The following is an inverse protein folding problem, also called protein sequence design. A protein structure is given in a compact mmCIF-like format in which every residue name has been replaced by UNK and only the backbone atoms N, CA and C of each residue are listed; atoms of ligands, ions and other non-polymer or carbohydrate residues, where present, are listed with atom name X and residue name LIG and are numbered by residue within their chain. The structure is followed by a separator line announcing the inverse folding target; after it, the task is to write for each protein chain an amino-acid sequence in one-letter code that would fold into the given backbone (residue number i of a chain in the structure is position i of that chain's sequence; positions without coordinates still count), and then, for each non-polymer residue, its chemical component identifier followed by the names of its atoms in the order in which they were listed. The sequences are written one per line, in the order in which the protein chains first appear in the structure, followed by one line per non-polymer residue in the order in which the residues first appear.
data_IF_548839490775
#
_entry.id   IF_548839490775
#
_cell.length_a   1.000
_cell.length_b   1.000
_cell.length_c   1.000
_cell.angle_alpha   90.00
_cell.angle_beta   90.00
_cell.angle_gamma   90.00
#
_symmetry.space_group_name_H-M   'P 1'
#
loop_
_entity.id
_entity.type
_entity.pdbx_description
1 polymer ?
#
# COMPACT_ATOMS: atom_id res chain seq x y z
N UNK A 1 84.71 -39.28 0.08
CA UNK A 1 83.39 -38.79 0.95
C UNK A 1 83.53 -37.36 1.21
N UNK A 2 82.05 -36.94 0.20
CA UNK A 2 80.45 -37.07 1.35
C UNK A 2 81.57 -36.06 2.40
N UNK A 3 80.32 -34.99 2.88
CA UNK A 3 79.42 -34.24 2.00
C UNK A 3 79.67 -32.99 2.40
N UNK A 4 79.10 -31.98 1.61
CA UNK A 4 78.14 -31.02 1.52
C UNK A 4 78.48 -29.30 2.51
N UNK A 5 78.59 -28.27 1.97
CA UNK A 5 78.32 -26.82 2.49
C UNK A 5 77.19 -26.13 3.13
N UNK A 6 77.14 -25.27 4.49
CA UNK A 6 76.22 -25.20 4.91
C UNK A 6 75.43 -23.65 3.39
N UNK A 7 74.12 -24.13 3.33
CA UNK A 7 73.52 -23.40 2.44
C UNK A 7 72.15 -22.68 3.53
N UNK A 8 72.16 -21.96 4.33
CA UNK A 8 70.99 -21.28 4.90
C UNK A 8 69.89 -20.51 4.08
N UNK A 9 69.22 -21.91 3.65
CA UNK A 9 68.16 -21.19 2.65
C UNK A 9 67.33 -20.99 4.02
N UNK A 10 67.13 -20.11 4.10
CA UNK A 10 65.67 -19.08 5.29
C UNK A 10 64.34 -19.48 4.33
N UNK A 11 63.53 -20.86 4.46
CA UNK A 11 62.42 -21.05 3.65
C UNK A 11 61.43 -20.56 4.29
N UNK A 12 60.85 -19.37 3.22
CA UNK A 12 59.51 -18.44 3.54
C UNK A 12 58.11 -19.05 4.14
N UNK A 13 57.62 -19.18 5.14
CA UNK A 13 56.73 -19.40 5.54
C UNK A 13 55.67 -17.92 6.43
N UNK A 14 55.39 -17.07 5.35
CA UNK A 14 54.56 -16.01 5.39
C UNK A 14 53.14 -16.65 5.85
N UNK A 15 52.66 -16.89 6.37
CA UNK A 15 51.69 -17.07 6.29
C UNK A 15 51.00 -16.04 6.29
N UNK A 16 50.38 -15.66 4.99
CA UNK A 16 49.47 -14.63 4.70
C UNK A 16 48.32 -14.99 5.05
N UNK A 17 47.86 -14.59 5.83
CA UNK A 17 46.76 -14.78 6.19
C UNK A 17 45.68 -13.86 5.49
N UNK A 18 44.96 -13.72 4.63
CA UNK A 18 44.52 -13.53 3.49
C UNK A 18 42.84 -13.76 4.34
N UNK A 19 42.58 -12.92 5.02
CA UNK A 19 41.40 -12.50 5.71
C UNK A 19 40.87 -12.19 4.54
N UNK A 20 39.32 -13.16 4.03
CA UNK A 20 38.82 -13.15 3.41
C UNK A 20 37.75 -12.26 3.62
N UNK A 21 38.22 -10.80 2.93
CA UNK A 21 37.00 -9.40 3.61
C UNK A 21 35.72 -10.06 2.56
N UNK A 22 35.24 -10.60 3.80
CA UNK A 22 33.06 -10.95 3.63
C UNK A 22 33.09 -9.93 2.47
N UNK A 23 32.23 -9.74 1.87
CA UNK A 23 31.52 -9.37 0.94
C UNK A 23 30.47 -8.07 2.04
N UNK A 24 30.52 -7.50 1.78
CA UNK A 24 29.87 -5.90 2.64
C UNK A 24 28.20 -6.23 2.48
N UNK A 25 27.61 -6.63 1.55
CA UNK A 25 26.87 -7.29 1.29
C UNK A 25 26.23 -8.33 2.07
N UNK A 26 26.60 -9.82 2.61
CA UNK A 26 26.52 -10.67 3.46
C UNK A 26 25.89 -10.48 5.01
N UNK A 27 25.92 -9.16 4.94
CA UNK A 27 25.48 -8.90 6.81
C UNK A 27 23.27 -9.38 6.61
N UNK A 28 23.17 -10.01 7.99
CA UNK A 28 21.89 -10.33 8.41
C UNK A 28 20.81 -8.88 8.18
N UNK A 29 21.51 -7.87 8.44
CA UNK A 29 20.39 -7.13 7.98
C UNK A 29 20.40 -6.76 6.41
N UNK A 30 21.51 -6.82 5.79
CA UNK A 30 21.57 -6.70 3.61
C UNK A 30 20.37 -7.62 3.32
N UNK A 31 20.85 -9.01 4.02
CA UNK A 31 19.64 -10.35 4.05
C UNK A 31 18.16 -10.03 4.16
N UNK A 32 18.12 -9.24 5.47
CA UNK A 32 16.40 -8.75 5.65
C UNK A 32 16.20 -7.69 4.96
N UNK A 33 16.37 -6.82 3.95
CA UNK A 33 16.06 -5.91 3.40
C UNK A 33 16.02 -6.11 2.04
N UNK A 34 17.27 -6.86 1.12
CA UNK A 34 16.70 -7.94 0.26
C UNK A 34 15.67 -9.00 0.17
N UNK A 35 15.52 -9.26 1.29
CA UNK A 35 13.86 -10.49 1.05
C UNK A 35 12.78 -9.57 1.61
N UNK A 36 13.24 -8.37 1.94
CA UNK A 36 11.86 -7.58 2.40
C UNK A 36 11.41 -6.43 1.62
N UNK A 37 12.36 -5.83 0.99
CA UNK A 37 12.03 -4.38 0.23
C UNK A 37 10.61 -4.94 -0.56
N UNK A 38 10.65 -5.39 -1.34
CA UNK A 38 9.64 -5.52 -2.29
C UNK A 38 8.37 -5.39 -1.77
N UNK A 39 8.08 -6.55 -0.98
CA UNK A 39 6.95 -6.24 0.20
C UNK A 39 6.43 -4.97 1.03
N UNK A 40 7.69 -4.38 1.80
CA UNK A 40 7.67 -3.08 2.09
C UNK A 40 6.84 -2.06 1.10
N UNK A 41 7.15 -2.29 -0.44
CA UNK A 41 6.76 -1.36 -1.35
C UNK A 41 5.82 -1.53 -1.81
N UNK A 42 5.28 -3.04 -1.54
CA UNK A 42 3.83 -3.37 -1.97
C UNK A 42 3.42 -2.71 -0.74
N UNK A 43 2.92 -2.65 0.44
CA UNK A 43 2.49 -2.83 1.09
C UNK A 43 2.53 -1.11 1.77
N UNK A 44 3.71 -0.02 0.98
CA UNK A 44 3.71 1.37 0.95
C UNK A 44 2.39 2.10 -0.20
N UNK A 45 2.25 0.98 -1.42
CA UNK A 45 1.27 1.12 -2.23
C UNK A 45 -0.27 1.22 -1.45
N UNK A 46 -0.01 -0.13 -0.86
CA UNK A 46 -1.58 -0.50 -0.38
C UNK A 46 -2.18 0.75 0.73
N UNK A 47 -0.99 1.22 1.59
CA UNK A 47 -1.87 2.25 2.67
C UNK A 47 -1.14 3.13 2.78
N UNK A 48 -0.04 3.70 2.01
CA UNK A 48 0.69 5.03 1.69
C UNK A 48 1.50 5.12 2.90
N UNK A 49 1.74 4.23 3.74
CA UNK A 49 3.09 4.16 4.87
C UNK A 49 4.06 4.09 4.10
N UNK A 50 5.43 4.63 4.38
CA UNK A 50 6.44 4.83 3.26
C UNK A 50 7.19 3.52 3.41
N UNK A 51 8.23 2.52 2.73
CA UNK A 51 8.50 1.38 2.79
C UNK A 51 9.98 1.73 3.40
N UNK A 52 10.80 3.02 3.57
CA UNK A 52 11.66 3.36 4.04
C UNK A 52 11.05 2.82 5.70
N UNK A 53 10.53 3.46 6.20
CA UNK A 53 10.04 3.58 7.07
C UNK A 53 9.77 2.21 7.93
N UNK A 54 8.41 1.31 7.25
CA UNK A 54 8.23 -0.37 7.31
C UNK A 54 9.69 -1.65 7.35
N UNK A 55 10.37 -0.89 6.74
CA UNK A 55 12.30 -1.41 6.56
C UNK A 55 12.66 -0.97 7.98
N UNK A 56 12.88 0.09 7.92
CA UNK A 56 13.44 0.76 9.48
C UNK A 56 13.10 -0.12 10.69
N UNK A 57 11.58 0.00 10.85
CA UNK A 57 10.67 -0.62 11.84
C UNK A 57 10.75 -1.96 11.91
N UNK A 58 10.77 -2.61 10.11
CA UNK A 58 10.80 -4.06 10.17
C UNK A 58 12.35 -4.65 11.25
N UNK A 59 13.19 -4.04 10.27
CA UNK A 59 14.95 -4.07 10.84
C UNK A 59 15.11 -3.66 12.39
N UNK A 60 14.78 -2.48 12.44
CA UNK A 60 14.67 -3.02 14.21
C UNK A 60 13.82 -3.24 15.44
N UNK A 61 12.29 -3.57 14.66
CA UNK A 61 11.71 -4.27 16.07
C UNK A 61 11.94 -5.98 16.11
N UNK A 62 12.01 -6.73 14.56
CA UNK A 62 12.04 -7.88 14.36
C UNK A 62 13.60 -8.20 14.76
N UNK A 63 14.77 -7.25 15.11
CA UNK A 63 16.56 -7.35 15.30
C UNK A 63 16.79 -8.76 13.95
N UNK A 64 16.44 -7.63 12.86
CA UNK A 64 16.76 -8.25 11.49
C UNK A 64 16.12 -9.48 11.17
N UNK A 65 15.19 -9.46 11.88
CA UNK A 65 14.45 -11.30 11.15
C UNK A 65 14.96 -12.24 12.41
N UNK A 66 15.66 -12.12 13.47
CA UNK A 66 16.43 -12.78 13.93
C UNK A 66 15.90 -12.80 15.46
N UNK A 67 14.88 -11.80 16.18
CA UNK A 67 14.11 -12.10 16.76
C UNK A 67 13.97 -13.10 17.31
N UNK A 68 13.21 -13.79 18.34
CA UNK A 68 12.26 -15.14 19.01
C UNK A 68 10.93 -14.67 18.46
N UNK A 69 10.30 -13.39 18.87
CA UNK A 69 9.13 -13.54 17.96
C UNK A 69 8.91 -13.10 16.50
N UNK A 70 9.87 -12.64 15.49
CA UNK A 70 9.43 -13.04 14.30
C UNK A 70 10.32 -14.29 14.28
N UNK A 71 11.03 -15.03 14.43
CA UNK A 71 11.59 -16.41 13.95
C UNK A 71 10.41 -17.61 14.73
N UNK A 72 9.42 -17.55 15.70
CA UNK A 72 8.24 -18.55 16.00
C UNK A 72 7.52 -17.67 15.83
N UNK A 73 6.76 -16.54 15.84
CA UNK A 73 5.64 -15.47 15.78
C UNK A 73 4.84 -15.29 14.28
N UNK A 74 6.40 -15.30 13.53
CA UNK A 74 5.91 -13.93 12.02
C UNK A 74 5.64 -13.03 12.59
N UNK A 75 5.79 -12.22 13.90
CA UNK A 75 5.87 -10.61 13.78
C UNK A 75 6.73 -10.27 14.22
N UNK A 76 6.78 -9.71 12.83
CA UNK A 76 8.06 -8.31 12.59
C UNK A 76 8.47 -6.97 13.25
N UNK A 77 7.02 -6.88 13.82
CA UNK A 77 7.18 -4.99 14.39
C UNK A 77 6.29 -5.32 15.81
N UNK A 78 6.38 -6.29 16.68
CA UNK A 78 6.23 -5.93 17.75
C UNK A 78 4.64 -6.19 18.25
N UNK A 79 4.05 -6.30 17.11
CA UNK A 79 2.46 -6.25 17.36
C UNK A 79 1.92 -7.24 18.76
N UNK A 80 1.58 -6.59 19.67
CA UNK A 80 0.77 -6.69 20.71
C UNK A 80 -0.80 -7.39 20.76
N UNK A 81 -1.34 -8.51 20.99
CA UNK A 81 -2.37 -8.96 21.26
C UNK A 81 -3.68 -7.73 22.15
N UNK A 82 -4.14 -7.11 21.38
CA UNK A 82 -5.49 -6.26 21.32
C UNK A 82 -6.65 -7.28 22.04
N UNK A 83 -7.64 -6.46 22.54
CA UNK A 83 -9.27 -7.35 22.79
C UNK A 83 -9.89 -7.64 21.95
N UNK A 84 -9.26 -6.51 20.61
CA UNK A 84 -9.68 -7.69 19.50
C UNK A 84 -9.41 -8.64 18.35
N UNK A 85 -8.40 -8.84 18.85
CA UNK A 85 -7.46 -9.36 18.12
C UNK A 85 -7.65 -11.27 18.93
N UNK A 86 -8.50 -12.08 17.60
CA UNK A 86 -8.65 -13.49 17.62
C UNK A 86 -7.98 -14.75 16.81
N UNK A 87 -6.97 -14.00 15.97
CA UNK A 87 -5.90 -14.64 15.44
C UNK A 87 -5.04 -15.28 16.32
N UNK A 88 -3.84 -16.20 15.71
CA UNK A 88 -3.05 -16.85 16.63
C UNK A 88 -2.45 -16.23 17.61
N UNK A 89 -1.50 -16.26 18.26
CA UNK A 89 -0.78 -15.78 19.66
C UNK A 89 0.24 -16.50 19.88
N UNK A 90 1.13 -15.62 20.14
CA UNK A 90 2.50 -16.52 21.18
C UNK A 90 2.56 -15.35 22.18
N UNK A 91 2.95 -16.29 23.45
CA UNK A 91 3.54 -14.93 24.29
C UNK A 91 5.56 -15.18 24.67
N UNK A 92 5.61 -13.70 24.82
CA UNK A 92 7.02 -13.44 24.68
C UNK A 92 6.73 -12.45 26.28
N UNK A 93 8.49 -12.41 26.67
CA UNK A 93 8.59 -11.52 27.74
C UNK A 93 9.48 -10.20 27.52
N UNK A 94 8.96 -9.35 27.26
CA UNK A 94 9.50 -7.85 26.73
C UNK A 94 9.29 -6.55 27.34
N UNK A 95 8.01 -5.80 27.69
CA UNK A 95 8.09 -5.54 28.82
C UNK A 95 7.88 -5.56 30.15
N UNK A 96 7.02 -6.80 29.84
CA UNK A 96 6.68 -7.35 31.44
C UNK A 96 6.53 -9.29 30.96
N UNK A 97 6.08 -9.76 31.84
CA UNK A 97 6.17 -11.54 31.43
C UNK A 97 4.83 -11.73 30.84
N UNK A 98 4.98 -12.08 30.41
CA UNK A 98 3.79 -13.23 29.66
C UNK A 98 3.08 -12.60 28.69
N UNK A 99 3.85 -11.38 28.20
CA UNK A 99 2.77 -10.20 27.21
C UNK A 99 2.35 -11.45 26.03
N UNK A 100 1.13 -10.90 25.47
CA UNK A 100 0.77 -11.59 24.36
C UNK A 100 1.13 -10.85 23.39
N UNK A 101 1.60 -11.24 22.10
CA UNK A 101 1.94 -10.73 20.72
C UNK A 101 1.26 -11.81 19.48
N UNK A 102 0.92 -10.63 18.67
CA UNK A 102 0.13 -11.65 17.31
C UNK A 102 0.65 -12.94 17.24
N UNK A 103 0.62 -13.37 16.15
CA UNK A 103 1.02 -14.80 15.45
C UNK A 103 0.76 -14.86 14.52
N UNK A 104 1.63 -14.84 13.10
CA UNK A 104 0.76 -14.48 11.93
C UNK A 104 1.68 -16.50 11.27
N UNK A 105 0.77 -16.78 10.31
CA UNK A 105 1.24 -18.00 9.62
C UNK A 105 2.47 -17.77 8.46
N UNK A 106 2.62 -16.35 8.04
CA UNK A 106 4.14 -15.57 7.52
C UNK A 106 4.27 -14.25 7.73
N UNK A 107 5.71 -14.44 7.54
CA UNK A 107 6.06 -12.40 7.51
C UNK A 107 5.32 -11.49 7.23
N UNK A 108 4.59 -11.94 5.67
CA UNK A 108 3.80 -11.19 4.76
C UNK A 108 2.29 -10.55 5.33
N UNK A 109 1.99 -11.99 5.95
CA UNK A 109 0.61 -11.13 7.33
C UNK A 109 1.00 -9.91 8.52
N UNK A 110 2.47 -9.60 8.75
CA UNK A 110 2.52 -8.98 10.12
C UNK A 110 2.94 -8.29 9.50
N UNK A 111 3.38 -7.93 8.14
CA UNK A 111 4.09 -6.46 7.48
C UNK A 111 2.05 -6.00 7.28
N UNK A 112 1.09 -6.63 6.76
CA UNK A 112 0.17 -6.14 6.03
C UNK A 112 -0.72 -5.66 8.06
N UNK A 113 -0.85 -6.45 8.73
CA UNK A 113 -1.22 -6.41 9.73
C UNK A 113 -0.50 -4.49 10.40
N UNK A 114 0.70 -4.56 10.13
CA UNK A 114 1.14 -3.37 10.68
C UNK A 114 1.17 -1.95 9.76
N UNK A 115 0.93 -2.40 8.48
CA UNK A 115 0.81 -1.36 7.49
C UNK A 115 -0.64 -0.73 7.85
N UNK A 116 -1.66 -1.74 8.54
CA UNK A 116 -3.14 -2.13 8.47
C UNK A 116 -3.18 -0.90 9.65
N UNK A 117 -2.30 -1.62 11.12
CA UNK A 117 -2.37 -0.69 12.39
C UNK A 117 -2.38 0.68 12.38
N UNK A 118 -1.15 1.12 11.31
CA UNK A 118 -0.50 2.66 11.24
C UNK A 118 -1.45 3.29 10.47
N UNK A 119 -2.46 2.69 9.28
CA UNK A 119 -3.66 3.32 8.58
C UNK A 119 -4.28 3.56 8.90
N UNK A 120 -5.38 2.91 9.45
CA UNK A 120 -6.50 2.82 10.10
C UNK A 120 -6.77 3.05 11.54
N UNK A 121 -6.07 3.43 12.37
CA UNK A 121 -6.08 4.03 13.39
C UNK A 121 -6.06 6.13 13.59
N UNK A 122 -6.50 6.37 13.98
CA UNK A 122 -6.87 7.89 14.27
C UNK A 122 -5.63 8.13 14.68
N UNK A 123 -4.93 7.82 15.91
CA UNK A 123 -3.53 8.40 16.32
C UNK A 123 -2.94 8.37 15.43
N UNK A 124 -2.10 8.11 13.83
CA UNK A 124 -1.53 7.53 13.30
C UNK A 124 -2.11 8.99 11.76
N UNK A 125 -3.02 8.97 11.73
CA UNK A 125 -3.71 9.20 10.90
C UNK A 125 -3.30 10.64 9.78
N UNK A 126 -2.74 11.99 10.96
CA UNK A 126 -1.90 12.69 10.62
C UNK A 126 -0.35 12.63 9.98
N UNK A 127 -0.12 11.66 10.05
CA UNK A 127 1.10 10.62 9.15
C UNK A 127 0.47 11.01 7.54
N UNK A 128 -0.33 10.63 7.35
CA UNK A 128 -0.60 10.55 6.02
C UNK A 128 -1.01 12.08 4.98
N UNK A 129 -0.60 12.94 5.95
CA UNK A 129 -1.09 14.51 5.51
C UNK A 129 0.56 14.82 5.07
N UNK A 130 1.98 13.96 5.43
CA UNK A 130 3.20 13.97 5.32
C UNK A 130 3.25 13.63 3.75
N UNK A 131 4.43 14.04 3.05
CA UNK A 131 4.80 13.39 1.75
C UNK A 131 5.72 11.74 1.51
N UNK A 132 5.68 11.00 0.99
CA UNK A 132 6.31 9.36 1.55
C UNK A 132 8.03 9.35 1.49
N UNK A 133 8.57 10.60 1.01
CA UNK A 133 9.79 11.24 1.20
C UNK A 133 10.13 11.66 2.44
N UNK A 134 8.88 12.16 3.05
CA UNK A 134 9.39 12.67 4.53
C UNK A 134 9.47 11.94 5.83
N UNK A 135 10.70 11.19 5.34
CA UNK A 135 10.97 9.99 6.52
C UNK A 135 11.00 10.48 8.19
N UNK A 136 11.90 11.66 8.23
CA UNK A 136 12.21 12.06 9.27
C UNK A 136 10.83 12.25 9.91
N UNK A 137 10.21 13.32 9.70
CA UNK A 137 8.55 13.59 10.25
C UNK A 137 7.53 12.22 10.71
N UNK A 138 7.71 11.75 9.64
CA UNK A 138 7.30 10.20 9.85
C UNK A 138 7.79 9.61 11.27
N UNK A 139 9.18 9.28 11.23
CA UNK A 139 10.08 8.61 12.73
C UNK A 139 9.16 9.55 13.80
N UNK A 140 9.66 11.16 13.72
CA UNK A 140 9.20 11.97 14.47
C UNK A 140 7.58 11.76 14.95
N UNK A 141 6.62 11.60 14.06
CA UNK A 141 5.64 11.58 14.34
C UNK A 141 4.93 10.32 14.75
N UNK A 142 5.38 9.01 14.42
CA UNK A 142 5.10 7.86 14.96
C UNK A 142 5.44 7.77 16.67
N UNK A 143 6.47 8.54 16.79
CA UNK A 143 6.92 8.56 18.64
C UNK A 143 6.06 9.51 18.92
N UNK A 144 5.44 10.79 18.34
CA UNK A 144 4.72 11.77 18.71
C UNK A 144 2.58 10.98 18.64
N UNK A 145 2.66 10.28 18.19
CA UNK A 145 1.34 9.31 17.95
C UNK A 145 1.73 9.06 18.78
N UNK A 146 2.52 8.03 19.61
CA UNK A 146 3.29 6.83 20.42
C UNK A 146 3.24 5.60 19.99
N UNK A 147 3.83 5.29 19.23
CA UNK A 147 4.19 4.23 18.55
C UNK A 147 4.70 3.44 19.74
N UNK A 148 6.50 4.49 19.84
CA UNK A 148 7.23 3.81 20.79
C UNK A 148 7.10 4.86 21.93
N UNK A 149 7.65 4.46 23.09
CA UNK A 149 8.07 5.80 24.58
C UNK A 149 9.32 6.02 24.21
N UNK A 150 10.12 5.21 23.74
CA UNK A 150 11.80 5.24 23.48
C UNK A 150 11.93 6.98 22.88
N UNK A 151 12.63 7.74 23.95
CA UNK A 151 13.04 9.21 22.92
C UNK A 151 13.93 9.35 21.88
N UNK A 152 14.99 8.46 21.93
CA UNK A 152 15.37 8.04 20.35
C UNK A 152 15.17 7.33 19.69
N UNK A 153 14.03 6.72 19.45
CA UNK A 153 13.17 6.40 18.46
C UNK A 153 13.18 6.75 17.08
N UNK A 154 13.17 7.91 16.81
CA UNK A 154 12.65 8.44 15.94
C UNK A 154 14.60 8.87 14.96
N UNK A 155 15.50 8.71 15.87
CA UNK A 155 16.91 8.82 15.45
C UNK A 155 17.98 7.49 15.20
N UNK A 156 16.86 6.52 15.71
CA UNK A 156 17.07 5.11 15.31
C UNK A 156 16.55 4.37 14.19
N UNK A 157 15.19 5.32 13.60
CA UNK A 157 14.84 4.61 12.45
C UNK A 157 15.36 5.46 11.26
N UNK A 158 15.75 6.66 11.90
CA UNK A 158 16.16 7.82 10.60
C UNK A 158 18.02 7.53 10.06
N UNK A 159 18.78 7.76 11.54
CA UNK A 159 19.63 6.35 11.30
C UNK A 159 19.56 5.07 10.61
N UNK A 160 18.88 4.16 10.37
CA UNK A 160 18.61 3.03 9.42
C UNK A 160 18.45 3.04 8.28
N UNK A 161 17.39 4.48 8.51
CA UNK A 161 17.42 4.91 6.98
C UNK A 161 18.18 5.29 5.69
N UNK A 162 18.67 5.87 6.87
CA UNK A 162 20.51 6.71 6.20
C UNK A 162 21.49 5.37 5.75
N UNK A 163 21.61 5.18 6.59
CA UNK A 163 22.64 3.27 7.05
C UNK A 163 22.27 2.88 6.06
N UNK A 164 20.88 2.30 5.22
CA UNK A 164 21.31 1.35 4.04
C UNK A 164 20.46 2.21 3.20
N UNK A 165 20.31 3.75 3.34
CA UNK A 165 19.84 4.52 2.01
C UNK A 165 18.16 3.84 1.70
N UNK A 166 17.61 3.63 2.99
CA UNK A 166 16.34 2.95 2.65
C UNK A 166 15.22 3.83 1.83
N UNK A 167 15.34 4.99 1.70
CA UNK A 167 14.50 6.28 1.06
C UNK A 167 14.16 5.91 -0.38
N UNK A 168 15.30 5.12 -0.73
CA UNK A 168 15.56 4.56 -2.17
C UNK A 168 14.13 4.25 -2.44
N UNK A 169 13.35 3.30 -1.28
CA UNK A 169 12.22 2.28 -1.87
C UNK A 169 11.04 3.47 -1.30
N UNK A 170 11.13 4.78 -0.73
CA UNK A 170 10.42 5.39 -1.11
C UNK A 170 9.94 5.82 -2.74
N UNK A 171 10.28 6.24 -3.26
CA UNK A 171 10.19 6.41 -4.79
C UNK A 171 9.38 5.72 -5.46
N UNK A 172 8.20 6.10 -6.15
CA UNK A 172 6.91 5.67 -7.04
C UNK A 172 8.14 5.93 -8.30
N UNK A 173 8.25 4.37 -9.03
CA UNK A 173 8.66 4.73 -10.09
C UNK A 173 8.11 5.89 -11.62
N UNK A 174 8.83 6.64 -12.14
CA UNK A 174 8.47 7.18 -13.26
C UNK A 174 8.02 6.49 -14.79
N UNK A 175 6.59 5.68 -14.28
CA UNK A 175 6.88 4.87 -15.25
C UNK A 175 7.26 3.23 -14.79
N UNK A 176 5.70 2.54 -14.96
CA UNK A 176 5.95 1.37 -13.62
C UNK A 176 6.37 0.03 -14.87
N UNK A 177 6.44 -1.78 -13.63
CA UNK A 177 6.95 -2.48 -14.35
C UNK A 177 8.08 -2.57 -14.11
N UNK A 178 8.73 -3.18 -12.81
CA UNK A 178 9.97 -4.47 -13.09
C UNK A 178 9.30 -6.14 -13.66
N UNK A 179 9.51 -5.81 -15.11
CA UNK A 179 8.97 -7.25 -15.08
C UNK A 179 10.25 -8.88 -14.63
N UNK A 180 9.54 -9.84 -14.06
CA UNK A 180 9.78 -11.11 -13.71
C UNK A 180 10.86 -11.86 -14.70
N UNK A 181 12.28 -11.40 -14.90
CA UNK A 181 13.46 -11.92 -15.36
C UNK A 181 15.03 -11.62 -15.74
N UNK A 182 16.09 -12.40 -15.56
CA UNK A 182 17.45 -12.03 -15.49
C UNK A 182 17.88 -10.72 -14.77
N UNK A 183 18.80 -10.65 -14.10
CA UNK A 183 20.14 -9.53 -13.70
C UNK A 183 20.68 -9.05 -14.87
N UNK A 184 20.64 -7.90 -15.59
CA UNK A 184 21.94 -7.09 -15.54
C UNK A 184 21.84 -5.38 -15.82
N UNK A 185 21.98 -4.81 -14.67
CA UNK A 185 22.22 -2.96 -14.63
C UNK A 185 22.92 -2.80 -15.59
N UNK A 186 22.91 -1.71 -16.47
CA UNK A 186 24.00 -1.28 -17.10
C UNK A 186 23.37 0.22 -17.46
N UNK A 187 23.97 1.40 -16.20
CA UNK A 187 23.30 3.50 -16.80
C UNK A 187 22.29 3.54 -17.64
N UNK A 188 21.88 4.43 -16.39
CA UNK A 188 20.33 5.64 -17.31
C UNK A 188 21.05 6.87 -17.51
N UNK A 189 20.13 7.34 -18.67
CA UNK A 189 20.30 8.25 -18.99
C UNK A 189 20.05 9.60 -18.79
N UNK A 190 20.43 11.17 -18.25
CA UNK A 190 19.85 11.98 -17.30
C UNK A 190 18.70 12.65 -17.87
N UNK A 191 17.82 13.01 -16.96
CA UNK A 191 15.94 13.23 -17.21
C UNK A 191 16.35 14.39 -17.65
N UNK A 192 14.99 15.22 -18.57
CA UNK A 192 15.15 16.38 -19.21
C UNK A 192 14.63 17.39 -17.86
N UNK A 193 14.42 18.52 -18.42
CA UNK A 193 13.83 19.86 -17.45
C UNK A 193 12.98 20.64 -17.18
N UNK A 194 12.06 20.12 -17.28
CA UNK A 194 10.79 20.17 -17.50
C UNK A 194 9.36 19.71 -16.67
N UNK A 195 8.74 20.72 -16.00
CA UNK A 195 7.83 20.15 -15.00
C UNK A 195 6.10 20.41 -15.42
N UNK A 196 5.02 18.98 -15.50
CA UNK A 196 3.82 19.41 -15.96
C UNK A 196 3.30 19.10 -15.18
N UNK A 197 1.53 18.88 -15.30
CA UNK A 197 0.64 19.05 -14.79
C UNK A 197 0.01 18.29 -14.33
N UNK A 198 -0.90 18.03 -13.41
CA UNK A 198 -1.70 17.15 -13.01
C UNK A 198 -2.94 16.14 -13.55
N UNK A 199 -2.63 15.07 -13.74
CA UNK A 199 -3.52 13.58 -13.68
C UNK A 199 -4.63 13.51 -14.54
N UNK A 200 -4.90 12.26 -15.09
CA UNK A 200 -5.75 11.34 -14.94
C UNK A 200 -5.46 10.08 -14.63
N UNK A 201 -6.39 8.72 -14.27
CA UNK A 201 -6.12 7.65 -13.84
C UNK A 201 -5.79 6.52 -15.23
N UNK A 202 -4.75 5.78 -15.02
CA UNK A 202 -4.37 4.86 -16.57
C UNK A 202 -4.75 3.49 -15.92
N UNK A 203 -4.53 2.46 -17.26
CA UNK A 203 -5.05 1.13 -17.43
C UNK A 203 -4.74 0.05 -15.99
N UNK A 204 -3.54 0.21 -15.56
CA UNK A 204 -2.74 -0.37 -14.67
C UNK A 204 -3.67 -0.68 -13.75
N UNK A 205 -4.20 0.60 -12.94
CA UNK A 205 -4.57 0.90 -11.89
C UNK A 205 -6.64 0.33 -10.96
N UNK A 206 -6.72 -0.78 -12.67
CA UNK A 206 -7.86 -1.86 -12.53
C UNK A 206 -7.56 -2.68 -11.80
N UNK A 207 -6.57 -3.56 -11.82
CA UNK A 207 -6.35 -4.89 -11.38
C UNK A 207 -6.04 -5.18 -10.26
N UNK A 208 -5.59 -3.82 -9.26
CA UNK A 208 -5.05 -3.87 -7.77
C UNK A 208 -6.56 -4.78 -7.25
N UNK A 209 -7.52 -4.83 -7.41
CA UNK A 209 -8.85 -5.39 -6.62
C UNK A 209 -9.12 -6.68 -7.29
N UNK A 210 -9.36 -7.86 -6.15
CA UNK A 210 -9.46 -9.15 -5.87
C UNK A 210 -9.88 -9.47 -4.98
N UNK A 211 -10.55 -10.40 -4.23
CA UNK A 211 -11.11 -11.00 -3.54
C UNK A 211 -9.92 -11.41 -2.21
N UNK A 212 -10.83 -10.64 -1.05
CA UNK A 212 -10.38 -10.75 0.86
C UNK A 212 -9.55 -11.49 1.31
N UNK A 213 -8.32 -11.07 0.85
CA UNK A 213 -7.79 -9.86 0.42
C UNK A 213 -8.34 -8.04 0.22
N UNK A 214 -8.50 -7.51 1.42
CA UNK A 214 -8.98 -6.38 1.48
C UNK A 214 -9.52 -5.78 0.41
N UNK A 215 -10.35 -5.86 -0.25
CA UNK A 215 -10.94 -4.79 -1.28
C UNK A 215 -11.19 -3.58 -1.23
N UNK A 216 -10.22 -2.31 -1.21
CA UNK A 216 -10.13 -1.34 -1.11
C UNK A 216 -11.55 -0.35 -1.74
N UNK A 217 -12.30 -0.06 -0.19
CA UNK A 217 -13.33 0.84 -0.67
C UNK A 217 -12.92 2.44 -0.93
N UNK A 218 -13.38 2.86 -2.03
CA UNK A 218 -13.19 4.67 -2.70
C UNK A 218 -14.84 5.36 -1.96
N UNK A 219 -14.54 6.58 -2.18
CA UNK A 219 -15.65 7.20 -1.84
C UNK A 219 -15.63 8.66 -3.08
N UNK A 220 -16.81 8.99 -3.58
CA UNK A 220 -16.77 9.82 -4.51
C UNK A 220 -18.20 10.69 -4.30
N UNK A 221 -18.03 11.74 -3.89
CA UNK A 221 -19.53 12.98 -3.68
C UNK A 221 -19.68 12.34 -2.18
N UNK A 222 -18.68 11.59 -1.02
CA UNK A 222 -18.78 10.90 0.27
C UNK A 222 -20.07 10.05 0.69
N UNK A 223 -19.80 9.31 -0.89
CA UNK A 223 -20.59 8.14 -0.79
C UNK A 223 -19.33 6.83 -1.28
N UNK A 224 -19.19 5.88 -0.16
CA UNK A 224 -18.60 4.68 -0.16
C UNK A 224 -19.03 3.74 -2.14
N UNK A 225 -17.91 3.06 -2.46
CA UNK A 225 -18.27 2.66 -3.87
C UNK A 225 -17.16 1.78 -3.85
N UNK A 226 -17.17 0.62 -4.44
CA UNK A 226 -15.48 -0.49 -5.01
C UNK A 226 -15.71 -0.47 -6.32
N UNK A 227 -14.60 -0.91 -6.82
CA UNK A 227 -14.88 -1.35 -8.63
C UNK A 227 -15.28 -2.77 -8.44
N UNK A 228 -16.18 -2.80 -9.38
CA UNK A 228 -16.46 -4.20 -9.68
C UNK A 228 -15.10 -5.37 -10.44
N UNK A 229 -14.81 -6.66 -10.09
CA UNK A 229 -13.37 -7.43 -9.84
C UNK A 229 -14.16 -8.47 -11.06
N UNK A 230 -13.16 -9.22 -11.82
CA UNK A 230 -13.77 -10.41 -12.62
C UNK A 230 -14.13 -11.11 -11.74
N UNK A 231 -16.00 -11.53 -12.27
CA UNK A 231 -16.10 -13.13 -12.18
C UNK A 231 -17.04 -12.44 -10.77
N UNK A 232 -17.40 -11.03 -10.70
CA UNK A 232 -18.24 -11.10 -9.48
C UNK A 232 -19.63 -10.46 -10.06
N UNK A 233 -20.66 -10.59 -9.19
CA UNK A 233 -22.08 -10.42 -9.71
C UNK A 233 -22.30 -9.40 -8.10
N UNK A 234 -23.16 -8.62 -8.14
CA UNK A 234 -24.01 -7.99 -7.13
C UNK A 234 -24.36 -8.48 -6.02
N UNK A 235 -24.59 -9.80 -6.26
CA UNK A 235 -24.74 -10.45 -5.31
C UNK A 235 -23.36 -10.83 -4.65
N UNK A 236 -22.29 -11.15 -4.84
CA UNK A 236 -21.30 -11.54 -4.18
C UNK A 236 -20.74 -10.31 -3.78
N UNK A 237 -21.00 -9.06 -4.28
CA UNK A 237 -20.37 -7.84 -3.81
C UNK A 237 -21.19 -7.28 -2.50
N UNK A 238 -22.61 -7.86 -2.56
CA UNK A 238 -23.64 -7.19 -1.83
C UNK A 238 -22.97 -7.88 -0.30
N UNK A 239 -22.99 -9.73 -0.54
CA UNK A 239 -22.88 -10.62 0.34
C UNK A 239 -21.30 -10.36 1.02
N UNK A 240 -20.28 -9.88 0.28
CA UNK A 240 -18.79 -9.58 1.14
C UNK A 240 -19.59 -8.22 2.00
N UNK A 241 -20.10 -7.11 2.03
CA UNK A 241 -20.20 -5.91 2.36
C UNK A 241 -21.51 -5.94 3.49
N UNK A 242 -22.07 -7.42 3.47
CA UNK A 242 -23.06 -7.19 4.85
C UNK A 242 -24.24 -6.75 4.08
N UNK A 243 -25.02 -6.72 3.02
CA UNK A 243 -25.80 -6.07 2.25
C UNK A 243 -26.71 -7.07 1.50
N UNK A 244 -28.12 -6.70 1.29
CA UNK A 244 -28.94 -7.43 0.58
C UNK A 244 -28.65 -6.94 -0.81
N UNK A 245 -28.67 -8.10 -1.76
CA UNK A 245 -28.40 -8.28 -3.44
C UNK A 245 -29.36 -6.73 -4.00
N UNK A 246 -30.67 -6.67 -3.78
CA UNK A 246 -31.40 -5.97 -4.27
C UNK A 246 -31.76 -4.31 -3.22
N UNK A 247 -30.83 -4.08 -2.18
CA UNK A 247 -30.11 -3.19 -1.60
C UNK A 247 -29.27 -2.50 -2.45
N UNK A 248 -28.35 -3.32 -2.67
CA UNK A 248 -26.75 -2.77 -3.56
C UNK A 248 -27.32 -2.11 -4.88
N UNK A 249 -28.52 -3.07 -5.50
CA UNK A 249 -29.03 -2.54 -7.14
C UNK A 249 -29.72 -1.01 -7.06
N UNK A 250 -30.14 -1.05 -6.07
CA UNK A 250 -30.97 0.36 -5.72
C UNK A 250 -30.08 0.86 -5.65
N UNK A 251 -29.14 1.01 -5.12
CA UNK A 251 -27.92 2.03 -5.02
C UNK A 251 -27.55 2.81 -6.12
N UNK A 252 -27.57 1.98 -7.12
CA UNK A 252 -26.44 1.83 -8.67
C UNK A 252 -27.24 1.69 -9.70
N UNK A 253 -28.54 2.18 -8.96
CA UNK A 253 -29.89 2.63 -9.79
C UNK A 253 -30.70 1.76 -10.95
N UNK A 254 -30.57 0.49 -10.17
CA UNK A 254 -30.68 -0.57 -10.82
C UNK A 254 -32.30 -1.65 -10.90
N UNK A 255 -32.71 -2.18 -11.58
CA UNK A 255 -33.97 -3.42 -10.98
C UNK A 255 -33.57 -4.16 -11.25
N UNK A 256 -32.46 -4.66 -11.76
CA UNK A 256 -32.34 -6.74 -11.73
C UNK A 256 -30.74 -6.12 -12.05
N UNK A 257 -30.18 -7.16 -11.62
CA UNK A 257 -28.67 -7.87 -11.71
C UNK A 257 -28.26 -7.82 -13.28
N UNK A 258 -27.25 -6.83 -13.91
CA UNK A 258 -26.89 -7.06 -14.88
C UNK A 258 -24.99 -7.41 -14.85
N UNK A 259 -24.50 -7.99 -16.28
CA UNK A 259 -23.41 -8.42 -15.75
C UNK A 259 -22.44 -7.09 -15.63
N UNK A 260 -21.70 -7.61 -14.91
CA UNK A 260 -20.56 -6.36 -14.04
C UNK A 260 -19.09 -7.06 -14.78
N UNK A 261 -18.61 -5.49 -15.63
CA UNK A 261 -17.61 -5.42 -16.53
C UNK A 261 -16.30 -4.88 -15.27
N UNK A 262 -15.27 -5.99 -15.18
CA UNK A 262 -14.16 -5.06 -14.16
C UNK A 262 -13.92 -4.15 -14.48
N UNK A 263 -13.42 -3.02 -13.44
CA UNK A 263 -13.62 -1.55 -13.26
C UNK A 263 -15.40 -0.52 -13.23
N UNK A 264 -16.10 -1.88 -13.25
CA UNK A 264 -17.27 -1.17 -13.10
C UNK A 264 -17.38 -0.24 -11.61
N UNK A 265 -17.96 0.88 -11.50
CA UNK A 265 -17.96 1.64 -10.16
C UNK A 265 -19.60 0.90 -9.85
N UNK A 266 -19.42 -0.07 -8.61
CA UNK A 266 -20.83 -0.24 -7.75
C UNK A 266 -20.31 0.23 -6.31
N UNK A 267 -21.69 1.39 -5.92
CA UNK A 267 -21.85 2.34 -4.79
C UNK A 267 -22.44 1.05 -3.32
N UNK A 268 -21.94 1.10 -2.68
CA UNK A 268 -22.06 0.12 -1.39
C UNK A 268 -23.40 0.75 -0.82
N UNK A 269 -23.26 2.70 -0.80
CA UNK A 269 -24.36 3.20 -0.63
C UNK A 269 -25.14 4.46 -1.25
N UNK A 270 -26.28 4.41 -0.79
CA UNK A 270 -27.38 5.20 -1.91
C UNK A 270 -26.50 6.70 -2.27
N UNK A 271 -26.34 6.75 -3.55
CA UNK A 271 -25.78 8.47 -4.31
C UNK A 271 -26.51 9.42 -4.20
N UNK A 272 -25.81 10.61 -3.95
CA UNK A 272 -26.66 11.66 -3.27
C UNK A 272 -27.39 12.38 -4.60
N UNK A 273 -28.61 13.29 -3.85
CA UNK A 273 -29.18 13.67 -4.75
C UNK A 273 -28.83 14.84 -5.51
N UNK A 274 -27.60 15.00 -5.66
CA UNK A 274 -26.78 15.98 -6.38
C UNK A 274 -25.60 16.54 -6.17
N UNK A 275 -24.31 16.46 -7.11
CA UNK A 275 -22.97 16.78 -7.26
C UNK A 275 -22.74 17.37 -6.23
N UNK A 276 -21.26 17.38 -5.40
CA UNK A 276 -20.41 18.15 -4.38
C UNK A 276 -20.46 20.06 -4.89
N UNK A 277 -20.14 20.60 -4.16
CA UNK A 277 -19.80 21.72 -4.56
C UNK A 277 -19.06 22.22 -5.08
N UNK A 278 -19.38 23.29 -6.84
CA UNK A 278 -18.60 23.33 -7.75
C UNK A 278 -18.15 22.12 -8.51
N UNK A 279 -19.62 21.47 -8.35
CA UNK A 279 -19.88 21.03 -10.11
C UNK A 279 -21.29 21.00 -10.59
N UNK A 280 -21.42 21.90 -11.00
CA UNK A 280 -22.78 22.31 -10.90
C UNK A 280 -23.05 21.91 -12.22
N UNK A 281 -22.27 21.62 -13.47
CA UNK A 281 -23.09 21.03 -14.83
C UNK A 281 -21.73 20.44 -15.71
N UNK A 282 -21.84 19.72 -16.39
CA UNK A 282 -21.25 18.60 -17.03
C UNK A 282 -21.52 18.85 -18.37
N UNK A 283 -20.58 18.82 -19.54
CA UNK A 283 -20.77 19.29 -20.95
C UNK A 283 -20.66 17.54 -21.42
N UNK A 284 -21.54 17.14 -22.14
CA UNK A 284 -21.47 15.79 -22.57
C UNK A 284 -20.18 15.48 -23.60
N UNK A 285 -19.36 14.59 -23.23
CA UNK A 285 -18.36 14.65 -24.11
C UNK A 285 -17.75 13.13 -24.49
N UNK A 286 -18.86 12.48 -25.77
CA UNK A 286 -18.89 11.30 -26.17
C UNK A 286 -20.03 10.35 -25.91
N UNK A 287 -19.73 9.02 -26.34
CA UNK A 287 -20.94 8.28 -25.83
C UNK A 287 -21.82 7.98 -24.57
N UNK A 288 -20.92 9.49 -23.26
CA UNK A 288 -21.33 8.71 -22.39
C UNK A 288 -23.36 9.08 -21.90
N UNK A 289 -23.79 8.02 -21.71
CA UNK A 289 -25.34 7.35 -21.29
C UNK A 289 -25.81 8.53 -19.99
N UNK A 290 -26.59 8.61 -19.65
CA UNK A 290 -27.18 9.18 -18.54
C UNK A 290 -26.99 8.58 -17.02
N UNK A 291 -27.30 6.86 -17.31
CA UNK A 291 -26.47 6.33 -16.08
C UNK A 291 -24.86 5.95 -15.83
N UNK A 292 -24.54 6.02 -16.73
CA UNK A 292 -22.87 6.80 -16.95
C UNK A 292 -22.75 8.14 -15.70
N UNK A 293 -23.50 8.84 -16.81
CA UNK A 293 -23.24 10.57 -15.53
C UNK A 293 -23.50 9.94 -14.65
N UNK A 294 -24.68 9.07 -14.19
CA UNK A 294 -25.01 9.23 -12.34
C UNK A 294 -23.95 8.67 -11.83
N UNK A 295 -23.20 7.60 -12.09
CA UNK A 295 -21.91 6.90 -11.72
C UNK A 295 -20.97 7.69 -11.28
N UNK A 296 -20.81 8.78 -12.50
CA UNK A 296 -19.50 9.53 -12.66
C UNK A 296 -19.15 10.34 -11.63
N UNK A 297 -20.77 10.65 -11.04
CA UNK A 297 -20.92 11.90 -10.16
C UNK A 297 -21.35 11.77 -9.24
N UNK A 298 -21.88 10.23 -8.80
CA UNK A 298 -22.43 9.94 -7.18
C UNK A 298 -23.78 10.27 -6.98
N UNK A 299 -24.44 10.43 -8.48
CA UNK A 299 -25.81 11.62 -8.39
C UNK A 299 -26.62 10.29 -8.98
N UNK A 300 -28.00 9.86 -8.29
CA UNK A 300 -28.68 9.09 -8.36
C UNK A 300 -29.59 9.21 -9.67
N UNK A 301 -29.94 8.66 -10.34
CA UNK A 301 -30.05 8.66 -12.38
C UNK A 301 -31.64 9.24 -12.13
N UNK A 302 -32.79 9.19 -11.11
CA UNK A 302 -33.83 9.97 -11.00
C UNK A 302 -33.68 11.33 -11.08
N UNK A 303 -32.90 11.99 -10.11
CA UNK A 303 -32.22 12.89 -9.44
C UNK A 303 -31.82 13.79 -11.08
N UNK A 304 -30.47 13.18 -11.64
CA UNK A 304 -30.13 13.73 -12.62
C UNK A 304 -31.36 13.95 -13.71
N UNK A 305 -31.91 13.10 -14.11
CA UNK A 305 -33.00 12.86 -14.98
C UNK A 305 -34.03 14.48 -14.41
N UNK A 306 -34.48 14.29 -13.27
CA UNK A 306 -35.51 15.43 -12.73
C UNK A 306 -34.96 17.15 -13.02
N UNK A 307 -33.48 17.10 -12.99
CA UNK A 307 -32.54 18.43 -12.51
C UNK A 307 -33.06 19.21 -14.57
N UNK A 308 -32.45 18.08 -15.00
CA UNK A 308 -32.68 18.46 -16.52
C UNK A 308 -33.82 18.30 -17.46
N UNK A 309 -35.17 17.83 -16.39
CA UNK A 309 -36.14 17.51 -17.36
C UNK A 309 -36.77 16.67 -18.65
N UNK A 310 -35.45 15.74 -18.36
CA UNK A 310 -35.23 14.75 -19.58
C UNK A 310 -35.42 13.10 -18.70
N UNK A 311 -36.10 12.02 -19.86
CA UNK A 311 -36.76 10.53 -19.39
C UNK A 311 -35.14 9.97 -19.19
N UNK A 312 -35.11 9.10 -18.12
CA UNK A 312 -34.24 7.80 -18.16
C UNK A 312 -33.98 7.41 -19.95
N UNK A 313 -34.25 7.16 -20.96
CA UNK A 313 -34.26 6.91 -22.10
C UNK A 313 -34.37 7.86 -23.24
N UNK A 314 -33.81 9.43 -22.64
CA UNK A 314 -33.05 9.92 -23.64
C UNK A 314 -31.68 9.97 -24.39
N UNK A 315 -31.41 10.38 -25.12
CA UNK A 315 -30.16 10.10 -25.88
C UNK A 315 -29.65 11.37 -25.82
N UNK A 316 -28.16 11.65 -25.29
CA UNK A 316 -27.75 12.51 -25.43
C UNK A 316 -26.93 12.36 -26.60
N UNK A 317 -26.17 13.90 -26.61
CA UNK A 317 -25.32 14.25 -27.52
C UNK A 317 -24.14 15.24 -26.94
N UNK A 318 -23.10 14.90 -28.11
CA UNK A 318 -21.97 16.25 -27.57
C UNK A 318 -22.17 17.27 -27.47
N UNK A 319 -22.05 17.86 -26.91
CA UNK A 319 -22.19 19.52 -26.32
C UNK A 319 -23.40 19.46 -25.67
N UNK A 320 -24.03 18.62 -25.52
CA UNK A 320 -25.02 18.32 -24.31
C UNK A 320 -25.08 18.82 -23.01
N UNK A 321 -25.44 19.92 -22.31
CA UNK A 321 -25.42 20.22 -21.06
C UNK A 321 -26.17 19.57 -19.56
N UNK A 322 -25.32 18.86 -19.24
CA UNK A 322 -26.36 18.35 -17.91
C UNK A 322 -26.17 18.78 -16.84
N UNK A 323 -26.57 19.21 -15.88
CA UNK A 323 -27.09 20.26 -14.52
C UNK A 323 -26.97 18.65 -13.86
N UNK A 324 -25.63 19.00 -13.02
CA UNK A 324 -26.03 18.10 -12.07
C UNK A 324 -25.58 18.58 -10.66
N UNK A 325 -25.79 19.81 -10.28
CA UNK A 325 -26.17 20.34 -8.96
C UNK A 325 -27.43 22.23 -9.29
N UNK A 326 -28.45 21.75 -8.73
CA UNK A 326 -29.12 23.42 -8.98
C UNK A 326 -28.07 24.38 -7.80
N UNK A 327 -28.25 25.90 -8.54
CA UNK A 327 -28.16 26.23 -6.87
C UNK A 327 -29.14 26.53 -6.37
#
# INVERSE_FOLDING_TARGET
MKRFALLAVVLSCVLSLSASKGNADDTPQMKYIERYSALAVEEMYRTGVPASITLAQGLLESGYGLSELAVKGNNHFGIKCHNTWTGKKVYHDDDAKGECFRKYDSPEESFRDHSDFLRYRDRYRFLFDLELSDYEGWAHGLRKAGYATDPQYPQKLIRLINEYALHQYDKVPEGGMLEEGDVVVKEIPQSPAQIEQARPLTQGQREVFRFALSRQMYSLNGVPFVYAVEGETYESIARSYNLFTRELLRFNDLKASVPLQPGTVVYLQAKKKMAAVGLEKYVVDGEADLWAISQRYAVKLDRLCRMNGIRRDHVLRDGDVIVLRNK
#
